data_IF_349910197615
#
_entry.id   IF_349910197615
#
_cell.length_a   1.000
_cell.length_b   1.000
_cell.length_c   1.000
_cell.angle_alpha   90.00
_cell.angle_beta   90.00
_cell.angle_gamma   90.00
#
_symmetry.space_group_name_H-M   'P 1'
#
loop_
_entity.id
_entity.type
_entity.pdbx_description
1 polymer ?
#
# COMPACT_ATOMS: atom_id res chain seq x y z
N UNK A 1 20.93 -19.67 20.12
CA UNK A 1 21.79 -18.88 19.81
C UNK A 1 21.02 -18.30 18.83
N UNK A 2 21.39 -16.62 18.78
CA UNK A 2 20.36 -16.22 17.50
C UNK A 2 21.18 -15.00 16.62
N UNK A 3 22.47 -15.17 17.40
CA UNK A 3 22.97 -14.05 16.70
C UNK A 3 24.81 -14.63 16.30
N UNK A 4 25.77 -14.33 15.44
CA UNK A 4 26.88 -14.68 15.39
C UNK A 4 27.90 -14.30 16.36
N UNK A 5 28.89 -15.18 16.20
CA UNK A 5 29.68 -14.85 17.28
C UNK A 5 30.03 -13.07 17.55
N UNK A 6 30.23 -12.34 18.51
CA UNK A 6 30.25 -11.52 18.31
C UNK A 6 31.90 -11.01 18.10
N UNK A 7 32.22 -9.77 17.20
CA UNK A 7 33.29 -9.20 16.52
C UNK A 7 33.61 -8.37 17.50
N UNK A 8 34.75 -7.34 17.53
CA UNK A 8 35.43 -5.92 18.17
C UNK A 8 35.85 -5.21 17.30
N UNK A 9 34.80 -4.29 17.26
CA UNK A 9 35.71 -3.17 15.83
C UNK A 9 35.91 -1.80 16.14
N UNK A 10 36.79 -1.17 15.37
CA UNK A 10 37.18 0.27 15.65
C UNK A 10 36.09 1.04 16.43
N UNK A 11 35.96 1.95 17.35
CA UNK A 11 35.40 3.07 17.71
C UNK A 11 34.59 3.78 17.01
N UNK A 12 33.01 4.36 16.92
CA UNK A 12 32.35 4.72 16.19
C UNK A 12 32.56 6.04 16.22
N UNK A 13 33.35 7.16 15.43
CA UNK A 13 33.59 8.24 15.39
C UNK A 13 35.03 8.71 16.31
N UNK A 14 34.82 9.49 17.03
CA UNK A 14 35.04 10.23 18.34
C UNK A 14 35.33 9.18 19.12
N UNK A 15 34.85 8.55 19.75
CA UNK A 15 34.48 7.14 21.06
C UNK A 15 35.72 7.07 21.41
N UNK A 16 35.87 6.59 22.46
CA UNK A 16 37.43 5.97 23.16
C UNK A 16 37.26 4.47 23.58
N UNK A 17 35.78 3.92 23.22
CA UNK A 17 35.39 2.58 23.56
C UNK A 17 35.15 1.91 22.09
N UNK A 18 36.05 0.61 21.96
CA UNK A 18 35.49 -0.32 21.51
C UNK A 18 34.13 -0.99 21.18
N UNK A 19 34.05 -0.90 19.96
CA UNK A 19 32.47 -1.35 19.01
C UNK A 19 32.39 -2.88 19.05
N UNK A 20 31.43 -3.49 19.57
CA UNK A 20 31.07 -4.99 19.33
C UNK A 20 29.98 -4.98 18.41
N UNK A 21 30.31 -5.75 17.49
CA UNK A 21 29.07 -6.35 16.53
C UNK A 21 28.94 -7.50 16.78
N UNK A 22 27.27 -7.71 17.02
CA UNK A 22 26.43 -8.88 16.66
C UNK A 22 25.65 -8.94 15.79
N UNK A 23 25.67 -9.80 14.76
CA UNK A 23 24.85 -9.85 13.89
C UNK A 23 23.68 -10.94 13.40
N UNK A 24 22.52 -11.21 13.64
CA UNK A 24 21.81 -11.98 13.51
C UNK A 24 22.11 -13.32 12.66
N UNK A 25 22.34 -14.97 13.10
CA UNK A 25 22.65 -15.71 12.20
C UNK A 25 21.71 -15.64 10.58
N UNK A 26 20.83 -15.28 11.11
CA UNK A 26 19.51 -15.35 9.54
C UNK A 26 18.96 -13.91 9.68
N UNK A 27 18.96 -12.89 8.46
CA UNK A 27 17.93 -12.01 8.00
C UNK A 27 16.71 -11.97 8.68
N UNK A 28 16.43 -11.40 9.75
CA UNK A 28 14.67 -11.06 9.94
C UNK A 28 13.65 -11.40 9.13
N UNK A 29 12.87 -11.97 9.44
CA UNK A 29 11.93 -12.23 8.41
C UNK A 29 10.92 -11.20 8.21
N UNK A 30 10.76 -11.05 7.02
CA UNK A 30 10.01 -9.71 6.93
C UNK A 30 8.38 -9.12 7.78
N UNK A 31 8.39 -7.87 8.17
CA UNK A 31 7.25 -7.97 9.62
C UNK A 31 6.07 -8.38 8.46
N UNK A 32 5.05 -9.35 9.51
CA UNK A 32 3.86 -9.18 9.09
C UNK A 32 3.24 -8.12 8.61
N UNK A 33 2.41 -8.04 7.50
CA UNK A 33 1.47 -7.59 6.64
C UNK A 33 -0.10 -7.41 6.74
N UNK A 34 -0.86 -6.99 6.56
CA UNK A 34 -2.53 -7.39 6.14
C UNK A 34 -2.26 -6.50 4.95
N UNK A 35 -3.22 -7.17 3.84
CA UNK A 35 -3.25 -6.08 2.68
C UNK A 35 -4.56 -5.80 2.71
N UNK A 36 -5.27 -4.44 3.10
CA UNK A 36 -6.42 -3.71 2.61
C UNK A 36 -6.96 -3.39 1.73
N UNK A 37 -7.94 -4.05 1.06
CA UNK A 37 -8.45 -3.74 -0.65
C UNK A 37 -9.76 -2.96 -0.17
N UNK A 38 -9.56 -1.82 -0.87
CA UNK A 38 -10.49 -0.50 -1.00
C UNK A 38 -10.36 -0.08 -2.33
N UNK A 39 -11.79 0.82 -2.43
CA UNK A 39 -11.93 1.60 -3.62
C UNK A 39 -11.86 3.14 -3.20
N UNK A 40 -11.04 3.99 -3.82
CA UNK A 40 -10.98 5.33 -3.50
C UNK A 40 -12.24 6.05 -4.31
N UNK A 41 -12.93 6.82 -3.38
CA UNK A 41 -14.18 7.35 -3.76
C UNK A 41 -14.07 8.71 -3.55
N UNK A 42 -13.26 9.26 -4.97
CA UNK A 42 -13.21 10.64 -4.78
C UNK A 42 -14.51 11.45 -5.30
N UNK A 43 -13.84 12.63 -5.22
CA UNK A 43 -15.10 13.67 -5.74
C UNK A 43 -14.46 14.02 -7.29
N UNK A 44 -13.52 13.85 -7.33
CA UNK A 44 -13.54 13.98 -9.09
C UNK A 44 -14.19 12.47 -9.96
N UNK A 45 -13.72 11.51 -9.10
CA UNK A 45 -14.54 10.09 -9.76
C UNK A 45 -15.60 10.07 -9.57
N UNK A 46 -16.50 10.49 -8.67
CA UNK A 46 -17.83 10.38 -8.22
C UNK A 46 -18.31 11.97 -9.62
N UNK A 47 -17.72 13.19 -10.07
CA UNK A 47 -18.43 13.55 -11.50
C UNK A 47 -17.87 12.83 -12.10
N UNK A 48 -17.34 12.53 -12.48
CA UNK A 48 -17.16 11.44 -14.09
C UNK A 48 -17.26 10.68 -14.09
N UNK A 49 -18.16 10.13 -13.45
CA UNK A 49 -18.73 8.57 -13.09
C UNK A 49 -20.61 9.58 -13.54
N UNK A 50 -20.60 10.39 -12.46
CA UNK A 50 -21.84 11.10 -12.77
C UNK A 50 -22.21 11.84 -14.07
N UNK A 51 -21.00 12.21 -15.05
CA UNK A 51 -20.97 12.93 -16.66
C UNK A 51 -21.13 11.45 -16.95
N UNK A 52 -20.52 11.11 -17.15
CA UNK A 52 -20.79 9.30 -17.91
C UNK A 52 -22.40 8.82 -18.18
N UNK A 53 -22.50 8.53 -16.77
CA UNK A 53 -24.20 8.08 -16.65
C UNK A 53 -25.19 8.77 -17.15
N UNK A 54 -25.26 10.03 -17.32
CA UNK A 54 -26.12 10.64 -17.61
C UNK A 54 -25.95 11.17 -19.10
N UNK A 55 -25.04 10.63 -19.70
CA UNK A 55 -24.20 11.04 -21.27
C UNK A 55 -24.46 9.99 -21.89
N UNK A 56 -24.70 8.75 -21.04
CA UNK A 56 -24.72 7.57 -22.08
C UNK A 56 -25.79 7.01 -22.71
N UNK A 57 -25.92 6.86 -23.83
CA UNK A 57 -26.65 6.24 -24.91
C UNK A 57 -27.63 4.85 -24.07
N UNK A 58 -28.53 5.27 -23.85
CA UNK A 58 -29.32 3.92 -23.26
C UNK A 58 -30.30 3.14 -23.99
N UNK A 59 -30.22 3.71 -25.63
CA UNK A 59 -31.16 3.05 -26.16
C UNK A 59 -31.16 1.63 -26.44
N UNK A 60 -29.92 1.34 -26.72
CA UNK A 60 -29.34 -0.17 -26.55
C UNK A 60 -30.04 -1.24 -25.32
N UNK A 61 -30.46 -0.45 -24.50
CA UNK A 61 -30.70 -1.27 -23.19
C UNK A 61 -32.46 -1.22 -23.32
N UNK A 62 -32.86 0.07 -23.66
CA UNK A 62 -34.33 0.47 -23.71
C UNK A 62 -34.89 -0.49 -25.00
N UNK A 63 -34.28 -0.90 -25.72
CA UNK A 63 -34.26 -1.48 -27.18
C UNK A 63 -34.61 -3.03 -27.00
N UNK A 64 -33.77 -3.75 -25.90
CA UNK A 64 -34.12 -5.05 -25.48
C UNK A 64 -35.88 -5.81 -24.83
N UNK A 65 -36.26 -6.17 -25.50
CA UNK A 65 -37.37 -7.30 -25.26
C UNK A 65 -37.45 -7.89 -23.83
N UNK A 66 -36.74 -8.64 -23.76
CA UNK A 66 -36.54 -9.39 -22.56
C UNK A 66 -35.60 -8.75 -21.58
N UNK A 67 -36.62 -8.33 -20.39
CA UNK A 67 -36.50 -7.80 -19.02
C UNK A 67 -35.18 -8.34 -18.41
N UNK A 68 -35.16 -9.19 -18.27
CA UNK A 68 -33.79 -10.19 -17.61
C UNK A 68 -32.77 -9.52 -18.68
N UNK A 69 -32.54 -9.79 -19.92
CA UNK A 69 -31.41 -9.03 -20.88
C UNK A 69 -31.26 -7.95 -20.97
N UNK A 70 -31.97 -7.09 -20.54
CA UNK A 70 -31.74 -6.14 -20.35
C UNK A 70 -31.42 -5.43 -18.97
N UNK A 71 -31.76 -5.63 -17.94
CA UNK A 71 -30.96 -5.66 -16.82
C UNK A 71 -29.93 -6.34 -16.16
N UNK A 72 -29.33 -7.69 -17.14
CA UNK A 72 -27.85 -8.08 -17.34
C UNK A 72 -27.10 -6.89 -17.84
N UNK A 73 -27.58 -6.45 -19.10
CA UNK A 73 -26.70 -5.65 -20.12
C UNK A 73 -26.57 -4.40 -19.41
N UNK A 74 -27.74 -3.68 -18.69
CA UNK A 74 -27.76 -2.41 -18.00
C UNK A 74 -26.55 -2.73 -16.78
N UNK A 75 -26.59 -3.86 -16.22
CA UNK A 75 -25.82 -4.28 -14.89
C UNK A 75 -24.39 -4.11 -15.89
N UNK A 76 -24.28 -4.97 -16.90
CA UNK A 76 -22.86 -4.99 -17.09
C UNK A 76 -22.05 -4.04 -17.68
N UNK A 77 -22.86 -2.68 -18.39
CA UNK A 77 -22.45 -1.32 -18.54
C UNK A 77 -21.93 -0.67 -17.48
N UNK A 78 -22.77 -0.58 -16.38
CA UNK A 78 -22.39 0.16 -15.01
C UNK A 78 -21.13 -0.25 -14.63
N UNK A 79 -21.13 -1.96 -14.33
CA UNK A 79 -20.50 -2.43 -13.67
C UNK A 79 -18.72 -1.84 -14.46
N UNK A 80 -18.84 -2.09 -15.66
CA UNK A 80 -17.14 -1.78 -16.35
C UNK A 80 -17.25 -0.35 -16.13
N UNK A 81 -17.87 0.61 -15.93
CA UNK A 81 -17.65 1.83 -15.61
C UNK A 81 -17.25 2.18 -14.40
N UNK A 82 -18.18 1.17 -13.31
CA UNK A 82 -17.33 1.56 -12.53
C UNK A 82 -16.86 0.83 -11.70
N UNK A 83 -15.84 -0.06 -12.76
CA UNK A 83 -13.99 -0.52 -12.34
C UNK A 83 -13.35 0.49 -12.81
N UNK A 84 -13.56 1.48 -14.52
CA UNK A 84 -12.96 2.37 -14.84
C UNK A 84 -12.90 3.49 -13.73
N UNK A 85 -14.18 4.06 -12.70
CA UNK A 85 -14.08 5.20 -12.23
C UNK A 85 -13.52 5.23 -10.88
N UNK A 86 -13.89 3.95 -10.32
CA UNK A 86 -13.48 3.40 -8.77
C UNK A 86 -12.22 2.12 -9.00
N UNK A 87 -11.24 2.13 -9.43
CA UNK A 87 -10.10 1.19 -9.33
C UNK A 87 -10.22 0.80 -8.47
N UNK A 88 -10.07 -1.00 -8.16
CA UNK A 88 -9.50 -1.40 -6.57
C UNK A 88 -8.10 -0.91 -6.40
N UNK A 89 -8.06 -0.70 -5.74
CA UNK A 89 -6.36 -0.27 -4.89
C UNK A 89 -5.84 -1.41 -3.43
N UNK A 90 -5.09 -2.06 -3.54
CA UNK A 90 -4.66 -2.77 -2.43
C UNK A 90 -3.34 -1.65 -1.92
N UNK A 91 -3.73 -1.51 -0.58
CA UNK A 91 -2.47 -1.35 0.42
C UNK A 91 -2.07 -2.35 1.25
N UNK A 92 -0.71 -2.19 1.52
CA UNK A 92 0.07 -3.08 2.43
C UNK A 92 0.20 -1.99 3.83
N UNK A 93 -0.95 -2.87 4.51
CA UNK A 93 -0.94 -2.18 6.19
C UNK A 93 -0.21 -3.27 6.82
N UNK A 94 0.85 -2.46 7.54
CA UNK A 94 1.81 -3.53 8.59
C UNK A 94 0.59 -3.29 10.04
N UNK A 95 0.65 -4.86 10.61
CA UNK A 95 0.24 -5.05 11.71
C UNK A 95 0.05 -4.03 12.01
N UNK A 96 -1.09 -3.19 13.19
CA UNK A 96 -1.11 -2.12 14.02
C UNK A 96 -0.17 -1.63 14.57
N UNK A 97 0.54 -0.64 14.39
CA UNK A 97 1.82 -0.26 14.76
C UNK A 97 1.24 -0.24 16.99
N UNK A 98 1.83 -0.80 17.33
CA UNK A 98 2.20 -0.84 19.26
C UNK A 98 2.13 0.45 19.49
N UNK A 99 0.92 0.96 20.35
CA UNK A 99 0.37 2.09 20.84
C UNK A 99 1.14 3.23 21.31
N UNK A 100 2.31 2.41 21.73
CA UNK A 100 3.81 3.39 22.04
C UNK A 100 4.81 3.87 20.39
N UNK A 101 3.92 3.53 19.56
CA UNK A 101 5.05 3.98 18.33
C UNK A 101 4.29 5.19 17.90
N UNK A 102 4.49 6.10 17.50
CA UNK A 102 3.67 7.23 17.68
C UNK A 102 4.14 7.57 16.01
N UNK A 103 3.17 8.28 15.49
CA UNK A 103 3.43 9.19 13.78
C UNK A 103 5.25 9.61 13.57
N UNK A 104 5.28 10.35 14.95
CA UNK A 104 7.04 10.92 15.09
C UNK A 104 7.86 9.94 14.74
N UNK A 105 7.78 8.81 15.52
CA UNK A 105 9.02 7.28 15.43
C UNK A 105 8.76 6.61 14.08
N UNK A 106 7.74 6.66 13.68
CA UNK A 106 7.47 6.19 12.08
C UNK A 106 7.81 7.02 11.48
N UNK A 107 8.03 8.57 11.43
CA UNK A 107 8.61 9.23 10.31
C UNK A 107 10.48 8.90 10.80
N UNK A 108 10.72 9.06 12.10
CA UNK A 108 12.40 8.82 12.25
C UNK A 108 12.91 7.52 11.31
N UNK A 109 11.82 6.09 11.64
CA UNK A 109 12.29 5.17 11.27
C UNK A 109 12.63 5.04 9.87
N UNK A 110 11.28 5.79 8.80
CA UNK A 110 11.52 5.93 7.15
C UNK A 110 12.89 7.00 6.79
N UNK A 111 12.79 8.23 7.63
CA UNK A 111 14.18 8.84 7.51
C UNK A 111 15.69 8.35 7.31
N UNK A 112 15.64 7.54 8.43
CA UNK A 112 16.88 6.45 8.97
C UNK A 112 16.63 5.36 7.83
N UNK A 113 16.31 5.00 7.16
CA UNK A 113 15.91 4.04 5.88
C UNK A 113 16.20 4.68 5.03
N UNK A 114 15.89 5.78 4.57
CA UNK A 114 16.13 6.43 3.60
C UNK A 114 17.63 6.89 3.17
N UNK A 115 18.32 7.31 4.78
CA UNK A 115 19.88 7.75 4.65
C UNK A 115 20.25 6.34 4.60
N UNK A 116 20.66 5.19 5.11
CA UNK A 116 20.81 4.26 4.99
C UNK A 116 20.96 3.18 3.47
N UNK A 117 19.42 3.83 2.60
CA UNK A 117 19.90 3.21 1.40
C UNK A 117 20.34 4.32 0.29
N UNK A 118 20.51 5.63 0.73
CA UNK A 118 21.32 6.34 0.04
C UNK A 118 22.89 5.93 0.60
N UNK A 119 22.97 5.20 1.26
CA UNK A 119 24.60 5.38 1.83
C UNK A 119 25.13 3.66 1.12
N UNK A 120 24.35 3.07 0.39
CA UNK A 120 24.82 1.72 -0.12
C UNK A 120 25.18 1.35 -1.65
N UNK A 121 25.12 2.67 -2.20
CA UNK A 121 25.55 2.74 -3.43
C UNK A 121 26.67 3.37 -3.99
N UNK A 122 27.85 3.08 -2.68
CA UNK A 122 29.12 3.57 -2.65
C UNK A 122 29.88 2.27 -2.10
#
# INVERSE_FOLDING_TARGET
EFYTTSSVHPPIGLSRHLCVLCQPEAPPAPPPYTVRVYRPFLDSSVRSFGQWITAEDWSAVLSVQDVDEAADLLEGMVRQQYEVHFPEQQQRMRRENKPWITARILRLMDQRRRAYSRGRMG
#
